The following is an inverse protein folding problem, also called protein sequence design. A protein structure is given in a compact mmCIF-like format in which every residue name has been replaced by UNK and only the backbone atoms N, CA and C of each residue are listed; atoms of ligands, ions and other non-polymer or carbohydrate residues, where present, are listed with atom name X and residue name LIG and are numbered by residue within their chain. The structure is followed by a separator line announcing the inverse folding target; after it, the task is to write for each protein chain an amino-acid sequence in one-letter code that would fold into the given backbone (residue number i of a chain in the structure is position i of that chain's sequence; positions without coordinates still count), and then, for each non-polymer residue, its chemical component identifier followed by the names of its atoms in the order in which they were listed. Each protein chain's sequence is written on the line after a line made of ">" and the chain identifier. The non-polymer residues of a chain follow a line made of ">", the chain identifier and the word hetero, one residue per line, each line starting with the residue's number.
data_IF_935707803731
#
_entry.id   IF_935707803731
#
_cell.length_a   1.000
_cell.length_b   1.000
_cell.length_c   1.000
_cell.angle_alpha   90.00
_cell.angle_beta   90.00
_cell.angle_gamma   90.00
#
_symmetry.space_group_name_H-M   'P 1'
#
loop_
_entity.id
_entity.type
_entity.pdbx_description
1 polymer ?
#
# COMPACT_ATOMS: atom_id res chain seq x y z
N UNK A 1 84.96 17.08 0.56
CA UNK A 1 84.31 18.13 -0.04
C UNK A 1 83.52 17.81 -0.74
N UNK A 2 82.27 19.20 -1.17
CA UNK A 2 81.36 19.01 -2.08
C UNK A 2 80.29 16.85 -2.20
N UNK A 3 79.13 17.23 -2.34
CA UNK A 3 78.26 18.41 -2.00
C UNK A 3 77.14 18.58 -3.45
N UNK A 4 76.45 17.61 -3.46
CA UNK A 4 75.22 17.74 -4.71
C UNK A 4 73.85 17.26 -4.13
N UNK A 5 73.04 18.46 -4.30
CA UNK A 5 71.58 18.61 -4.24
C UNK A 5 70.63 17.92 -5.06
N UNK A 6 69.73 17.01 -4.45
CA UNK A 6 68.46 17.15 -5.43
C UNK A 6 67.61 17.17 -4.17
N UNK A 7 66.62 18.07 -4.91
CA UNK A 7 65.76 18.56 -4.44
C UNK A 7 64.12 17.73 -4.80
N UNK A 8 63.19 18.49 -3.90
CA UNK A 8 62.43 17.48 -3.53
C UNK A 8 61.21 18.14 -4.53
N UNK A 9 60.56 17.82 -5.26
CA UNK A 9 59.05 18.40 -5.98
C UNK A 9 58.12 17.31 -6.31
N UNK A 10 57.24 16.26 -5.46
CA UNK A 10 56.04 15.55 -5.46
C UNK A 10 55.21 15.43 -4.58
N UNK A 11 54.95 17.00 -3.73
CA UNK A 11 53.76 16.67 -3.03
C UNK A 11 52.10 17.22 -2.50
N UNK A 12 51.88 18.35 -3.90
CA UNK A 12 51.28 19.15 -4.15
C UNK A 12 50.08 18.97 -4.89
N UNK A 13 49.98 17.52 -6.38
CA UNK A 13 49.31 17.52 -7.34
C UNK A 13 48.38 16.62 -6.84
N UNK A 14 48.70 15.61 -6.15
CA UNK A 14 48.23 14.23 -5.72
C UNK A 14 47.08 14.64 -4.97
N UNK A 15 47.21 15.21 -3.75
CA UNK A 15 46.54 15.56 -2.86
C UNK A 15 45.04 16.72 -3.00
N UNK A 16 45.11 17.63 -4.02
CA UNK A 16 43.66 18.40 -4.82
C UNK A 16 43.56 17.66 -5.93
N UNK A 17 43.99 16.34 -6.44
CA UNK A 17 43.21 14.99 -7.45
C UNK A 17 42.13 14.16 -6.88
N UNK A 18 42.74 13.73 -5.04
CA UNK A 18 41.62 13.38 -4.25
C UNK A 18 40.41 14.05 -3.96
N UNK A 19 41.02 15.36 -3.64
CA UNK A 19 40.08 16.43 -2.95
C UNK A 19 38.78 16.77 -4.29
N UNK A 20 39.89 17.10 -5.39
CA UNK A 20 38.76 16.85 -6.47
C UNK A 20 37.50 15.53 -6.55
N UNK A 21 38.16 14.97 -6.83
CA UNK A 21 37.63 13.50 -6.77
C UNK A 21 36.50 13.33 -5.79
N UNK A 22 36.91 13.65 -4.20
CA UNK A 22 35.86 13.68 -3.33
C UNK A 22 34.86 14.57 -3.56
N UNK A 23 35.14 15.89 -4.00
CA UNK A 23 33.83 16.98 -4.15
C UNK A 23 33.29 16.49 -5.43
N UNK A 24 33.70 15.76 -6.64
CA UNK A 24 32.72 15.24 -7.81
C UNK A 24 31.68 14.40 -7.41
N UNK A 25 32.24 13.42 -6.44
CA UNK A 25 30.69 12.82 -5.46
C UNK A 25 30.07 12.98 -4.70
N UNK A 26 30.01 14.37 -4.35
CA UNK A 26 28.59 15.06 -3.64
C UNK A 26 28.43 16.56 -4.54
N UNK A 27 27.91 16.02 -5.96
CA UNK A 27 26.88 17.20 -6.51
C UNK A 27 25.90 16.07 -6.97
N UNK A 28 25.41 14.81 -6.32
CA UNK A 28 24.24 14.62 -6.51
C UNK A 28 23.17 14.53 -5.60
N UNK A 29 22.03 15.18 -6.15
CA UNK A 29 20.71 15.39 -5.41
C UNK A 29 19.86 13.90 -5.89
N UNK A 30 21.16 13.13 -5.28
CA UNK A 30 19.87 11.86 -4.64
C UNK A 30 19.73 12.04 -3.47
N UNK A 31 18.56 12.74 -2.93
CA UNK A 31 17.56 12.44 -1.48
C UNK A 31 17.58 10.36 -1.80
N UNK A 32 18.46 9.91 -0.49
CA UNK A 32 18.02 8.52 -0.22
C UNK A 32 17.08 7.95 -0.13
N UNK A 33 16.08 8.07 -1.43
CA UNK A 33 14.87 6.72 -1.04
C UNK A 33 14.91 5.72 -0.19
N UNK A 34 15.86 5.59 -0.20
CA UNK A 34 16.09 3.76 0.85
C UNK A 34 16.21 4.26 2.36
N UNK A 35 16.20 5.06 3.00
CA UNK A 35 15.94 5.61 4.39
C UNK A 35 14.71 6.14 4.42
N UNK A 36 14.06 6.62 3.33
CA UNK A 36 12.38 7.72 3.81
C UNK A 36 11.47 6.21 4.69
N UNK A 37 10.81 7.37 5.27
CA UNK A 37 9.30 6.12 5.79
C UNK A 37 8.28 6.67 5.20
N UNK A 38 7.68 5.24 4.78
CA UNK A 38 6.64 5.60 3.75
C UNK A 38 5.35 6.67 4.46
N UNK A 39 5.24 6.57 5.58
CA UNK A 39 4.84 8.06 6.00
C UNK A 39 4.86 9.53 5.30
N UNK A 40 6.22 9.63 4.62
CA UNK A 40 6.72 10.72 4.44
C UNK A 40 6.46 11.69 3.52
N UNK A 41 5.66 12.98 3.25
CA UNK A 41 4.87 13.11 2.97
C UNK A 41 5.68 14.10 1.81
N UNK A 42 6.87 14.32 1.92
CA UNK A 42 7.59 14.19 1.07
C UNK A 42 8.16 13.07 -0.30
N UNK A 43 7.68 13.56 -1.53
CA UNK A 43 7.16 12.90 -2.82
C UNK A 43 8.02 11.99 -3.05
N UNK A 44 7.69 10.52 -2.70
CA UNK A 44 8.43 9.81 -3.33
C UNK A 44 6.87 9.26 -4.14
N UNK A 45 7.47 8.51 -5.27
CA UNK A 45 6.14 7.85 -6.08
C UNK A 45 6.45 6.21 -5.58
N UNK A 46 6.03 5.54 -6.35
CA UNK A 46 6.42 3.97 -6.44
C UNK A 46 7.56 3.62 -5.96
N UNK A 47 8.92 4.10 -6.29
CA UNK A 47 10.63 3.64 -5.51
C UNK A 47 10.62 3.88 -4.24
N UNK A 48 9.11 4.66 -3.07
CA UNK A 48 9.42 4.68 -2.09
C UNK A 48 8.80 3.24 -1.31
N UNK A 49 8.52 2.21 -2.33
CA UNK A 49 8.33 1.19 -1.93
C UNK A 49 8.63 -0.30 -2.03
N UNK A 50 9.97 0.24 -3.05
CA UNK A 50 11.23 -0.95 -3.31
C UNK A 50 12.11 -0.96 -2.10
N UNK A 51 11.69 -0.72 -0.92
CA UNK A 51 12.95 -0.11 -0.03
C UNK A 51 12.88 -1.32 0.83
N UNK A 52 14.13 -2.36 1.57
CA UNK A 52 13.40 -3.32 2.55
C UNK A 52 12.97 -2.52 3.99
N UNK A 53 13.39 -1.42 4.10
CA UNK A 53 12.47 -0.37 5.22
C UNK A 53 11.15 -0.11 5.25
N UNK A 54 10.43 0.22 4.11
CA UNK A 54 9.00 -0.36 3.33
C UNK A 54 8.34 -1.41 4.10
N UNK A 55 8.88 -2.40 3.41
CA UNK A 55 8.90 -3.77 3.79
C UNK A 55 8.86 -4.21 5.22
N UNK A 56 9.65 -3.44 5.87
CA UNK A 56 9.39 -4.02 7.19
C UNK A 56 8.61 -2.78 8.08
N UNK A 57 8.32 -2.12 7.43
CA UNK A 57 6.98 -0.98 8.06
C UNK A 57 5.59 -1.44 7.81
N UNK A 58 5.76 -2.40 6.40
CA UNK A 58 4.53 -2.67 6.40
C UNK A 58 4.19 -4.73 6.73
N UNK A 59 5.30 -4.82 6.84
CA UNK A 59 5.30 -6.10 7.72
C UNK A 59 4.78 -5.37 9.61
N UNK A 60 5.34 -4.56 9.96
CA UNK A 60 4.68 -4.09 11.00
C UNK A 60 3.24 -3.14 11.34
N UNK A 61 3.10 -2.66 10.00
CA UNK A 61 1.87 -2.42 9.96
C UNK A 61 0.77 -3.50 9.78
N UNK A 62 1.05 -4.30 9.03
CA UNK A 62 -0.34 -5.44 9.24
C UNK A 62 0.09 -6.61 9.87
N UNK A 63 0.90 -7.15 10.09
CA UNK A 63 0.88 -7.88 11.09
C UNK A 63 1.63 -7.90 12.67
N UNK A 64 1.90 -6.97 13.07
CA UNK A 64 2.72 -6.66 14.40
C UNK A 64 1.38 -7.04 15.20
N UNK A 65 1.75 -7.57 16.70
CA UNK A 65 1.17 -7.64 17.63
C UNK A 65 0.65 -6.40 18.13
N UNK A 66 -0.47 -5.94 19.07
CA UNK A 66 -1.00 -4.54 19.40
C UNK A 66 -0.37 -4.14 19.71
N UNK A 67 0.78 -4.83 20.91
CA UNK A 67 1.66 -4.37 21.89
C UNK A 67 2.70 -3.59 21.51
N UNK A 68 3.49 -4.45 20.47
CA UNK A 68 4.62 -4.20 19.52
C UNK A 68 4.19 -3.01 18.43
N UNK A 69 3.33 -2.75 17.90
CA UNK A 69 2.79 -1.58 17.49
C UNK A 69 2.40 -0.52 17.37
N UNK A 70 1.74 -0.35 18.91
CA UNK A 70 1.13 0.95 19.93
C UNK A 70 1.32 0.35 21.16
N UNK A 71 2.21 0.36 21.77
CA UNK A 71 2.53 0.12 23.03
C UNK A 71 2.12 1.12 24.40
N UNK A 72 1.71 2.30 23.81
CA UNK A 72 1.10 3.39 24.46
C UNK A 72 -0.15 3.30 24.83
N UNK A 73 -0.75 3.53 26.27
CA UNK A 73 -2.03 3.02 26.88
C UNK A 73 -3.05 4.18 26.32
N UNK A 74 -2.49 5.24 26.04
CA UNK A 74 -3.02 6.52 25.50
C UNK A 74 -3.30 6.81 23.93
N UNK A 75 -2.65 5.46 23.02
CA UNK A 75 -2.60 5.92 21.84
C UNK A 75 -3.94 5.08 21.41
N UNK A 76 -4.11 5.32 19.78
CA UNK A 76 -5.69 5.59 19.58
C UNK A 76 -5.23 4.15 18.90
N UNK A 77 -6.46 2.98 19.89
CA UNK A 77 -6.52 1.37 19.71
C UNK A 77 -7.66 1.39 18.77
N UNK A 78 -8.52 1.98 18.43
CA UNK A 78 -9.41 1.85 17.02
C UNK A 78 -8.65 2.11 15.77
N UNK A 79 -7.12 2.08 15.58
CA UNK A 79 -6.29 2.43 14.35
C UNK A 79 -6.14 1.15 14.41
N UNK A 80 -5.73 -0.05 15.03
CA UNK A 80 -5.33 -1.32 14.73
C UNK A 80 -6.13 -2.18 14.11
N UNK A 81 -6.00 -3.58 13.72
CA UNK A 81 -6.29 -4.82 13.05
C UNK A 81 -6.91 -4.05 11.66
N UNK A 82 -6.31 -2.56 11.21
CA UNK A 82 -6.62 -2.52 10.10
C UNK A 82 -7.24 -3.23 8.49
N UNK A 83 -6.19 -4.20 8.30
CA UNK A 83 -6.59 -5.48 7.30
C UNK A 83 -7.53 -6.25 8.05
N UNK A 84 -8.57 -6.76 8.94
CA UNK A 84 -8.98 -7.23 9.21
C UNK A 84 -10.34 -6.89 9.25
N UNK A 85 -10.27 -5.14 9.73
CA UNK A 85 -11.64 -4.26 9.71
C UNK A 85 -11.95 -4.25 8.08
N UNK A 86 -11.18 -4.41 7.25
CA UNK A 86 -11.18 -4.23 6.20
C UNK A 86 -12.08 -5.54 5.25
N UNK A 87 -11.61 -6.87 5.10
CA UNK A 87 -11.69 -7.80 5.06
C UNK A 87 -12.87 -8.25 5.88
N UNK A 88 -13.31 -7.74 6.78
CA UNK A 88 -14.86 -7.79 7.70
C UNK A 88 -15.78 -6.99 6.45
N UNK A 89 -15.05 -5.88 6.16
CA UNK A 89 -16.27 -4.85 5.45
C UNK A 89 -16.72 -5.58 3.89
N UNK A 90 -15.22 -6.90 3.54
CA UNK A 90 -15.86 -7.36 2.21
C UNK A 90 -16.72 -8.32 2.69
N UNK A 91 -16.52 -9.03 3.25
CA UNK A 91 -17.63 -10.46 4.17
C UNK A 91 -18.40 -9.67 4.35
N UNK A 92 -19.03 -8.75 4.91
CA UNK A 92 -19.96 -8.27 5.01
C UNK A 92 -21.20 -7.84 4.05
N UNK A 93 -20.45 -7.10 2.72
CA UNK A 93 -20.78 -7.03 1.31
C UNK A 93 -21.20 -7.74 0.63
N UNK A 94 -20.18 -8.86 0.37
CA UNK A 94 -20.31 -9.82 -0.55
C UNK A 94 -21.35 -10.80 -0.44
N UNK A 95 -22.11 -11.15 -1.22
CA UNK A 95 -23.63 -11.59 -1.34
C UNK A 95 -23.23 -13.19 -1.54
N UNK A 96 -22.33 -13.45 -2.62
CA UNK A 96 -21.77 -14.52 -2.86
C UNK A 96 -20.93 -15.39 -1.84
N UNK A 97 -21.13 -14.84 -0.52
CA UNK A 97 -20.12 -15.98 0.64
C UNK A 97 -21.69 -16.26 1.24
N UNK A 98 -22.94 -15.66 0.75
CA UNK A 98 -23.91 -16.13 1.02
C UNK A 98 -24.88 -17.09 0.15
N UNK A 99 -24.47 -17.47 -0.55
CA UNK A 99 -25.22 -18.21 -1.47
C UNK A 99 -25.53 -19.99 -1.15
N UNK A 100 -26.11 -19.74 -0.63
CA UNK A 100 -26.64 -21.47 -0.45
C UNK A 100 -27.28 -22.13 -1.38
N UNK A 101 -27.42 -21.87 -2.51
CA UNK A 101 -27.89 -22.82 -3.38
C UNK A 101 -26.43 -23.38 -4.12
N UNK A 102 -25.91 -22.67 -4.14
CA UNK A 102 -24.37 -22.63 -5.30
C UNK A 102 -24.05 -22.24 -6.59
N UNK A 103 -25.31 -21.44 -6.80
CA UNK A 103 -25.49 -20.95 -8.35
C UNK A 103 -24.57 -20.40 -8.87
N UNK A 104 -23.79 -20.03 -7.96
CA UNK A 104 -23.03 -18.81 -8.47
C UNK A 104 -21.44 -18.76 -8.06
N UNK A 105 -21.24 -20.29 -7.86
CA UNK A 105 -20.02 -20.62 -7.72
C UNK A 105 -19.30 -19.84 -6.29
N UNK A 106 -17.50 -21.06 -6.15
CA UNK A 106 -16.80 -20.13 -5.31
C UNK A 106 -16.58 -19.01 -5.12
N UNK A 107 -17.16 -18.15 -4.39
CA UNK A 107 -16.31 -16.49 -4.34
C UNK A 107 -14.86 -16.15 -4.31
N UNK A 108 -14.75 -15.22 -5.10
CA UNK A 108 -13.07 -14.65 -5.78
C UNK A 108 -12.53 -13.39 -5.44
N UNK A 109 -12.11 -13.13 -4.61
CA UNK A 109 -12.12 -11.74 -3.90
C UNK A 109 -10.29 -11.48 -4.56
N UNK A 110 -10.40 -10.22 -4.86
CA UNK A 110 -8.80 -9.53 -4.91
C UNK A 110 -8.39 -8.19 -4.10
N UNK A 111 -7.69 -8.50 -3.73
CA UNK A 111 -6.59 -7.49 -2.61
C UNK A 111 -5.97 -6.68 -3.94
N UNK A 112 -6.83 -5.57 -4.31
CA UNK A 112 -5.12 -4.64 -5.52
C UNK A 112 -4.45 -3.66 -4.17
N UNK A 113 -3.57 -3.46 -4.76
CA UNK A 113 -2.65 -2.87 -3.71
C UNK A 113 -2.09 -3.71 -2.04
N UNK A 114 -2.49 -4.99 -2.62
CA UNK A 114 -1.92 -5.90 -1.19
C UNK A 114 -0.82 -5.57 -0.32
N UNK A 115 0.30 -4.83 -0.60
CA UNK A 115 1.69 -4.73 -0.03
C UNK A 115 2.42 -6.47 0.36
N UNK A 116 2.34 -6.05 1.42
CA UNK A 116 2.74 -7.56 1.97
C UNK A 116 1.58 -8.89 2.71
N UNK A 117 0.57 -8.26 1.60
CA UNK A 117 -0.59 -9.68 1.84
C UNK A 117 -1.61 -9.44 3.06
N UNK A 118 -1.88 -8.23 3.86
CA UNK A 118 -2.21 -8.42 5.37
C UNK A 118 -3.74 -8.51 4.88
N UNK A 119 -4.62 -7.91 4.09
CA UNK A 119 -5.82 -7.81 4.05
C UNK A 119 -6.06 -9.20 3.02
N UNK A 120 -5.24 -9.61 2.25
CA UNK A 120 -5.87 -10.85 1.02
C UNK A 120 -5.37 -11.85 2.21
N UNK A 121 -4.83 -11.89 3.13
CA UNK A 121 -4.71 -12.83 4.33
C UNK A 121 -6.12 -13.04 4.75
N UNK A 122 -6.43 -11.90 5.96
CA UNK A 122 -7.77 -11.67 6.01
C UNK A 122 -8.89 -12.18 5.32
N UNK A 123 -8.73 -11.76 3.88
CA UNK A 123 -10.22 -12.24 3.31
C UNK A 123 -10.03 -13.63 3.25
N UNK A 124 -8.93 -14.92 3.16
CA UNK A 124 -8.91 -15.58 3.06
C UNK A 124 -9.43 -16.85 4.15
N UNK A 125 -10.34 -15.66 4.92
CA UNK A 125 -11.10 -16.19 6.19
C UNK A 125 -12.52 -16.66 5.92
N UNK A 126 -12.76 -15.64 4.77
CA UNK A 126 -14.05 -15.97 4.20
C UNK A 126 -14.14 -16.61 2.67
N UNK A 127 -13.09 -16.20 2.19
CA UNK A 127 -13.20 -16.08 0.62
C UNK A 127 -12.84 -17.15 0.31
N UNK A 128 -12.84 -18.53 -0.50
CA UNK A 128 -12.27 -20.07 -0.82
C UNK A 128 -10.70 -19.07 -1.91
N UNK A 129 -10.87 -18.27 -2.50
CA UNK A 129 -10.11 -17.70 -3.37
C UNK A 129 -9.82 -15.88 -3.58
N UNK A 130 -8.23 -16.05 -2.88
CA UNK A 130 -8.34 -14.48 -2.72
C UNK A 130 -6.63 -14.44 -3.92
N UNK A 131 -6.67 -13.26 -4.57
CA UNK A 131 -5.43 -12.84 -5.44
C UNK A 131 -5.05 -11.34 -4.79
N UNK A 132 -4.15 -11.35 -4.25
CA UNK A 132 -3.53 -10.51 -3.85
C UNK A 132 -2.01 -9.84 -5.01
N UNK A 133 -2.41 -8.28 -5.70
CA UNK A 133 -1.81 -7.65 -6.74
C UNK A 133 -1.14 -6.25 -6.11
N UNK A 134 0.20 -6.51 -5.87
CA UNK A 134 0.82 -5.13 -5.76
C UNK A 134 1.33 -4.56 -6.75
N UNK A 135 2.07 -3.39 -7.10
CA UNK A 135 2.61 -3.07 -7.87
C UNK A 135 4.87 -3.40 -7.65
N UNK A 136 4.77 -3.39 -6.43
CA UNK A 136 6.09 -3.45 -6.09
C UNK A 136 6.57 -5.02 -5.82
N UNK A 137 7.33 -5.13 -6.50
CA UNK A 137 8.29 -6.40 -6.42
C UNK A 137 8.69 -7.26 -4.75
N UNK A 138 9.58 -6.03 -4.04
CA UNK A 138 9.47 -6.46 -3.00
C UNK A 138 8.22 -6.66 -1.65
N UNK A 139 7.38 -5.97 -1.82
CA UNK A 139 6.18 -6.15 -1.30
C UNK A 139 5.92 -7.37 -1.32
N UNK A 140 5.57 -7.64 -2.70
CA UNK A 140 4.55 -9.07 -3.66
C UNK A 140 6.16 -10.52 -3.03
N UNK A 141 6.74 -10.60 -3.09
CA UNK A 141 7.89 -11.19 -2.39
C UNK A 141 7.64 -11.46 -0.67
N UNK A 142 8.06 -10.55 -0.30
CA UNK A 142 7.49 -10.52 1.09
C UNK A 142 6.30 -11.02 1.67
N UNK A 143 4.92 -10.88 0.63
CA UNK A 143 4.18 -11.71 0.71
C UNK A 143 4.06 -13.12 0.68
N UNK A 144 4.75 -13.91 -0.76
CA UNK A 144 4.57 -14.87 -0.83
C UNK A 144 5.82 -15.57 0.16
N UNK A 145 6.66 -15.10 0.67
CA UNK A 145 7.61 -15.35 1.82
C UNK A 145 6.90 -15.62 3.67
N UNK A 146 5.49 -14.64 3.44
CA UNK A 146 4.83 -14.46 4.46
C UNK A 146 3.74 -16.01 4.09
N UNK A 147 3.26 -16.03 3.17
CA UNK A 147 2.42 -17.34 2.40
C UNK A 147 3.41 -18.54 2.77
N UNK A 148 4.50 -18.47 2.22
CA UNK A 148 5.36 -19.84 2.25
C UNK A 148 5.60 -20.33 4.03
N UNK A 149 6.12 -19.59 5.14
CA UNK A 149 6.35 -20.00 6.11
C UNK A 149 5.59 -19.22 7.37
N UNK A 150 4.50 -18.45 7.14
CA UNK A 150 3.91 -17.98 8.23
C UNK A 150 4.25 -17.06 8.92
N UNK A 151 5.45 -16.52 8.64
CA UNK A 151 5.61 -15.69 9.58
C UNK A 151 7.23 -14.90 9.49
N UNK A 152 7.22 -13.74 9.47
CA UNK A 152 8.63 -12.88 8.88
C UNK A 152 9.45 -12.12 10.13
N UNK A 153 10.56 -12.41 10.76
CA UNK A 153 11.31 -11.27 11.59
C UNK A 153 11.04 -10.28 10.58
N UNK A 154 10.90 -9.22 11.23
CA UNK A 154 11.17 -7.50 10.53
C UNK A 154 11.84 -6.75 11.18
N UNK A 155 12.24 -5.96 11.21
CA UNK A 155 13.14 -4.46 11.93
C UNK A 155 12.24 -3.24 12.14
N UNK A 156 11.94 -3.07 13.39
CA UNK A 156 11.15 -1.72 14.04
C UNK A 156 12.54 -1.01 14.23
N UNK A 157 12.71 0.74 13.72
CA UNK A 157 13.23 1.71 14.33
C UNK A 157 12.66 2.01 15.76
N UNK A 158 13.36 1.79 16.52
CA UNK A 158 13.53 2.31 18.10
C UNK A 158 13.37 3.97 17.87
N UNK A 159 14.64 4.26 17.49
CA UNK A 159 15.21 5.96 17.71
C UNK A 159 16.37 5.96 17.07
N UNK A 160 16.60 6.85 15.77
CA UNK A 160 18.03 6.92 14.93
C UNK A 160 18.14 5.81 14.14
N UNK A 161 19.40 5.32 14.06
CA UNK A 161 20.11 3.73 13.81
C UNK A 161 20.03 2.30 14.47
N UNK A 162 18.90 3.04 15.93
CA UNK A 162 18.68 1.84 16.85
C UNK A 162 17.57 0.89 15.97
N UNK A 163 17.36 -0.21 16.53
CA UNK A 163 16.51 -1.61 16.03
C UNK A 163 16.09 -2.12 16.44
N UNK A 164 14.74 -2.07 16.65
CA UNK A 164 14.50 -3.89 17.56
C UNK A 164 13.69 -4.67 16.65
N UNK A 165 14.17 -5.79 16.25
CA UNK A 165 13.63 -7.23 15.91
C UNK A 165 12.51 -7.60 16.27
N UNK A 166 11.34 -7.93 15.53
CA UNK A 166 10.00 -8.24 16.08
C UNK A 166 9.44 -9.33 14.90
N UNK A 167 8.64 -10.16 15.20
CA UNK A 167 8.13 -11.11 14.02
C UNK A 167 6.55 -11.08 13.64
N UNK A 168 6.11 -10.84 12.55
CA UNK A 168 5.27 -10.82 11.86
C UNK A 168 4.70 -12.01 11.52
N UNK A 169 3.55 -12.04 12.23
CA UNK A 169 2.85 -13.69 11.90
C UNK A 169 1.57 -13.40 11.20
N UNK A 170 1.28 -14.62 10.34
CA UNK A 170 -0.01 -14.78 10.03
C UNK A 170 -0.78 -15.41 10.81
N UNK A 171 -1.97 -14.75 11.34
CA UNK A 171 -3.01 -15.75 12.09
C UNK A 171 -3.03 -16.87 11.75
N UNK A 172 -2.77 -18.08 12.83
CA UNK A 172 -2.79 -19.76 12.75
C UNK A 172 -4.35 -19.88 12.24
N UNK A 173 -5.24 -19.75 12.19
CA UNK A 173 -6.54 -20.19 11.74
C UNK A 173 -6.85 -19.99 10.30
N UNK A 174 -5.92 -19.12 9.84
CA UNK A 174 -6.31 -18.30 8.19
C UNK A 174 -5.45 -19.33 7.15
N UNK A 175 -6.67 -20.39 6.79
CA UNK A 175 -5.70 -21.02 5.17
C UNK A 175 -4.94 -20.46 4.32
N UNK A 176 -3.46 -20.13 4.27
CA UNK A 176 -2.53 -19.56 3.15
C UNK A 176 -2.59 -19.99 1.99
N UNK A 177 -3.15 -21.04 1.89
CA UNK A 177 -3.59 -21.68 0.37
C UNK A 177 -4.50 -21.29 -0.14
N UNK A 178 -5.44 -20.68 0.06
CA UNK A 178 -6.28 -19.94 -0.70
C UNK A 178 -6.25 -18.50 -1.16
N UNK A 179 -4.43 -18.22 -1.01
CA UNK A 179 -4.05 -16.79 -1.58
C UNK A 179 -3.17 -16.69 -2.51
N UNK A 180 -3.33 -16.27 -3.48
CA UNK A 180 -2.11 -16.10 -4.35
C UNK A 180 -1.84 -14.71 -4.39
N UNK A 181 -0.59 -14.50 -4.58
CA UNK A 181 0.25 -13.06 -4.59
C UNK A 181 0.77 -12.81 -5.86
N UNK A 182 0.54 -11.79 -6.76
CA UNK A 182 1.25 -11.60 -8.03
C UNK A 182 1.98 -10.32 -8.20
N UNK A 183 2.44 -10.11 -8.75
CA UNK A 183 3.42 -8.39 -9.65
C UNK A 183 2.41 -8.14 -10.13
N UNK A 184 2.12 -6.14 -10.67
CA UNK A 184 1.14 -6.07 -11.19
C UNK A 184 0.49 -4.65 -11.22
N UNK A 185 0.04 -4.06 -12.29
CA UNK A 185 -0.02 -2.65 -11.90
C UNK A 185 -1.70 -2.96 -11.78
N UNK A 186 -2.30 -1.85 -10.51
CA UNK A 186 -3.98 -1.73 -10.76
C UNK A 186 -4.46 -1.06 -11.75
N UNK A 187 -3.53 -0.22 -12.60
CA UNK A 187 -4.13 0.92 -13.92
C UNK A 187 -3.81 0.07 -15.17
N UNK A 188 -3.23 -0.96 -14.95
CA UNK A 188 -2.96 -1.88 -16.53
C UNK A 188 -2.98 -3.76 -16.17
N UNK A 189 -4.19 -4.02 -15.13
CA UNK A 189 -4.56 -5.24 -15.31
C UNK A 189 -5.10 -6.33 -16.80
N UNK A 190 -4.61 -7.21 -16.58
CA UNK A 190 -5.39 -7.60 -18.21
C UNK A 190 -6.32 -8.11 -18.13
N UNK A 191 -6.90 -7.74 -19.29
CA UNK A 191 -8.24 -7.29 -19.97
C UNK A 191 -9.14 -8.60 -19.70
N UNK A 192 -8.48 -9.82 -20.01
CA UNK A 192 -9.04 -11.26 -19.86
C UNK A 192 -9.17 -12.00 -18.51
N UNK A 193 -8.84 -10.99 -17.47
CA UNK A 193 -8.90 -11.60 -15.95
C UNK A 193 -10.90 -11.52 -15.95
N UNK A 194 -10.63 -12.86 -15.28
CA UNK A 194 -12.26 -13.12 -14.87
C UNK A 194 -12.66 -12.02 -13.86
N UNK A 195 -14.09 -11.71 -14.18
CA UNK A 195 -14.75 -11.59 -12.85
C UNK A 195 -14.98 -11.20 -12.11
N UNK A 196 -14.79 -10.75 -10.77
CA UNK A 196 -14.76 -11.36 -9.18
C UNK A 196 -15.84 -10.67 -8.28
N UNK A 197 -16.04 -11.46 -7.40
CA UNK A 197 -16.90 -11.26 -6.52
C UNK A 197 -16.60 -9.97 -5.90
N UNK A 198 -15.57 -9.90 -5.25
CA UNK A 198 -14.97 -8.30 -4.57
C UNK A 198 -13.72 -8.35 -4.71
N UNK A 199 -13.66 -6.99 -4.80
CA UNK A 199 -12.33 -5.87 -5.05
C UNK A 199 -11.94 -4.88 -3.90
N UNK A 200 -11.27 -5.62 -3.21
CA UNK A 200 -10.72 -4.45 -2.09
C UNK A 200 -9.31 -3.59 -2.76
N UNK A 201 -9.64 -2.44 -2.18
CA UNK A 201 -8.79 -1.40 -2.61
C UNK A 201 -8.32 -0.34 -2.21
N UNK A 202 -7.66 -0.68 -0.74
CA UNK A 202 -7.03 -0.45 0.22
C UNK A 202 -5.74 0.87 0.36
N UNK A 203 -6.03 2.05 0.71
CA UNK A 203 -5.02 3.24 0.76
C UNK A 203 -4.84 3.26 -0.41
N UNK A 204 -5.13 2.60 -1.67
CA UNK A 204 -4.47 2.76 -3.21
C UNK A 204 -4.63 3.73 -3.91
N UNK A 205 -5.98 4.17 -4.05
CA UNK A 205 -6.84 5.24 -4.63
C UNK A 205 -5.91 6.49 -5.21
N UNK A 206 -5.37 7.06 -4.18
CA UNK A 206 -4.56 8.20 -4.14
C UNK A 206 -3.04 8.04 -4.53
N UNK A 207 -2.51 6.84 -4.73
CA UNK A 207 -1.39 6.34 -4.71
C UNK A 207 -1.27 6.05 -6.32
N UNK A 208 -1.86 6.02 -7.04
CA UNK A 208 -2.47 5.19 -8.50
C UNK A 208 -1.92 6.61 -9.27
N UNK A 209 -1.23 6.44 -10.15
CA UNK A 209 -0.63 7.22 -11.46
C UNK A 209 -1.87 7.53 -12.45
N UNK A 210 -2.98 6.44 -12.55
CA UNK A 210 -3.89 6.75 -13.30
C UNK A 210 -5.73 6.55 -12.59
N UNK A 211 -5.86 7.40 -11.64
CA UNK A 211 -6.82 6.57 -11.20
C UNK A 211 -8.67 6.55 -11.20
N UNK A 212 -8.22 7.49 -12.35
CA UNK A 212 -9.63 7.29 -13.25
C UNK A 212 -9.86 6.44 -13.98
N UNK A 213 -8.58 6.01 -14.65
CA UNK A 213 -8.96 4.33 -15.39
C UNK A 213 -8.96 3.47 -14.36
N UNK A 214 -8.60 3.16 -13.23
CA UNK A 214 -8.87 2.42 -12.54
C UNK A 214 -10.48 2.59 -11.81
N UNK A 215 -10.73 3.11 -11.49
CA UNK A 215 -12.24 3.50 -10.73
C UNK A 215 -13.34 3.13 -12.40
N UNK A 216 -12.66 3.49 -13.89
CA UNK A 216 -13.64 2.85 -15.03
C UNK A 216 -13.37 1.40 -15.25
N UNK A 217 -11.86 0.49 -14.68
CA UNK A 217 -11.79 -0.73 -15.19
C UNK A 217 -12.75 -1.38 -14.08
N UNK A 218 -13.02 -1.18 -13.19
CA UNK A 218 -13.79 -1.87 -12.09
C UNK A 218 -15.52 -1.83 -12.30
N UNK A 219 -15.43 -1.49 -13.24
CA UNK A 219 -17.21 -2.21 -13.67
C UNK A 219 -17.04 -3.63 -14.65
N UNK A 220 -15.77 -3.39 -15.23
CA UNK A 220 -15.72 -4.77 -16.19
C UNK A 220 -14.89 -5.58 -15.25
N UNK A 221 -14.23 -5.26 -13.96
CA UNK A 221 -13.37 -6.03 -13.61
C UNK A 221 -14.69 -7.10 -12.02
N UNK A 222 -15.55 -6.45 -11.73
CA UNK A 222 -16.41 -7.09 -10.72
C UNK A 222 -17.49 -7.76 -11.02
N UNK A 223 -18.14 -8.33 -10.88
CA UNK A 223 -19.36 -9.37 -11.40
C UNK A 223 -20.79 -8.22 -11.32
N UNK A 224 -21.72 -8.77 -11.79
CA UNK A 224 -23.39 -7.52 -11.23
C UNK A 224 -23.81 -8.43 -9.82
N UNK A 225 -23.99 -7.69 -9.29
CA UNK A 225 -23.59 -7.39 -7.72
C UNK A 225 -22.73 -7.61 -7.02
N UNK A 226 -21.51 -8.02 -7.25
CA UNK A 226 -20.30 -8.08 -6.71
C UNK A 226 -19.94 -6.91 -5.90
N UNK A 227 -18.86 -6.79 -5.21
CA UNK A 227 -18.71 -5.53 -4.22
C UNK A 227 -17.63 -5.27 -4.49
N UNK A 228 -17.34 -3.72 -5.12
CA UNK A 228 -15.84 -2.63 -4.13
C UNK A 228 -16.10 -1.88 -3.19
N UNK A 229 -14.82 -2.74 -2.47
CA UNK A 229 -14.61 -1.49 -1.19
C UNK A 229 -13.61 -0.84 -1.51
N UNK A 230 -13.38 0.39 -1.29
CA UNK A 230 -12.62 1.38 -2.12
C UNK A 230 -12.38 2.43 -0.66
N UNK A 231 -11.27 1.89 -0.16
CA UNK A 231 -10.76 2.79 0.98
C UNK A 231 -9.56 3.70 0.74
N UNK A 232 -9.76 5.30 1.18
CA UNK A 232 -8.82 6.10 0.90
C UNK A 232 -8.84 7.30 1.95
N UNK A 233 -7.60 7.50 2.28
CA UNK A 233 -7.76 9.03 2.75
C UNK A 233 -7.23 10.36 2.56
N UNK A 234 -7.77 9.99 0.40
CA UNK A 234 -7.44 11.18 -0.34
C UNK A 234 -5.93 12.10 -0.26
N UNK A 235 -5.27 11.69 0.60
CA UNK A 235 -4.21 12.44 0.53
C UNK A 235 -3.26 13.14 -0.53
N UNK A 236 -3.57 12.63 -1.89
CA UNK A 236 -3.26 13.35 -2.60
C UNK A 236 -1.77 13.90 -3.49
N UNK A 237 -0.99 13.47 -3.61
CA UNK A 237 0.18 13.47 -3.43
C UNK A 237 0.86 13.76 -5.09
N UNK A 238 1.83 14.88 -5.19
CA UNK A 238 2.45 15.39 -6.79
C UNK A 238 3.53 13.96 -7.15
N UNK A 239 3.73 13.14 -5.98
CA UNK A 239 5.27 12.13 -6.56
C UNK A 239 4.54 11.10 -6.81
N UNK A 240 3.13 11.11 -6.77
CA UNK A 240 1.89 9.86 -7.13
C UNK A 240 1.20 9.67 -7.94
N UNK A 241 0.50 10.73 -8.34
CA UNK A 241 -0.35 11.44 -9.25
C UNK A 241 -0.33 12.83 -9.46
N UNK A 242 -0.02 13.07 -11.12
CA UNK A 242 0.02 14.23 -11.58
C UNK A 242 -1.25 14.77 -11.35
N UNK A 243 -1.15 16.24 -10.47
CA UNK A 243 -2.15 17.07 -10.58
C UNK A 243 -3.26 17.34 -11.14
N UNK A 244 -3.22 17.28 -12.57
CA UNK A 244 -4.27 17.07 -13.41
C UNK A 244 -4.79 15.76 -12.99
N UNK A 245 -4.45 14.76 -12.86
CA UNK A 245 -5.30 13.45 -12.73
C UNK A 245 -5.83 13.71 -11.47
N UNK A 246 -6.08 14.23 -10.21
CA UNK A 246 -6.15 13.68 -9.14
C UNK A 246 -7.73 14.62 -9.35
N UNK A 247 -8.89 13.12 -8.83
CA UNK A 247 -10.29 12.98 -8.76
C UNK A 247 -10.45 14.27 -7.59
N UNK A 248 -9.91 14.65 -6.94
CA UNK A 248 -10.51 15.85 -6.39
C UNK A 248 -9.39 16.77 -5.51
N UNK A 249 -9.66 17.70 -4.57
CA UNK A 249 -8.60 18.30 -3.41
C UNK A 249 -8.20 19.22 -4.02
N UNK A 250 -9.04 19.63 -5.00
CA UNK A 250 -8.92 21.34 -5.60
C UNK A 250 -9.86 22.09 -5.37
N UNK A 251 -9.42 23.36 -5.87
CA UNK A 251 -10.91 24.18 -6.23
C UNK A 251 -10.98 24.32 -7.41
N UNK A 252 -12.11 24.77 -8.18
CA UNK A 252 -12.50 24.73 -9.47
C UNK A 252 -14.03 25.87 -9.04
N UNK A 253 -13.27 26.88 -9.97
CA UNK A 253 -14.29 28.28 -10.42
C UNK A 253 -14.66 28.63 -8.75
N UNK A 254 -13.83 28.98 -7.81
CA UNK A 254 -14.14 29.48 -6.18
C UNK A 254 -14.52 28.15 -5.86
N UNK A 255 -14.90 27.16 -6.06
CA UNK A 255 -15.60 25.83 -5.49
C UNK A 255 -15.05 24.74 -4.93
N UNK A 256 -15.01 23.67 -3.77
CA UNK A 256 -13.82 23.10 -3.36
C UNK A 256 -14.78 22.05 -4.47
N UNK A 257 -13.15 21.37 -5.27
CA UNK A 257 -13.65 19.79 -5.87
C UNK A 257 -13.36 18.43 -4.66
N UNK A 258 -14.45 18.04 -4.20
CA UNK A 258 -14.10 17.01 -3.13
C UNK A 258 -14.08 15.30 -4.34
N UNK A 259 -12.55 14.64 -3.57
CA UNK A 259 -12.48 13.10 -4.33
C UNK A 259 -13.80 12.55 -4.13
N UNK A 260 -14.58 12.57 -2.68
CA UNK A 260 -15.67 11.86 -2.78
C UNK A 260 -16.85 11.76 -3.74
N UNK A 261 -17.33 13.21 -3.80
CA UNK A 261 -18.12 13.55 -4.92
C UNK A 261 -17.77 13.16 -6.40
N UNK A 262 -16.61 13.17 -7.18
CA UNK A 262 -16.07 12.73 -8.01
C UNK A 262 -16.59 11.18 -8.36
N UNK A 263 -15.84 10.16 -7.20
CA UNK A 263 -16.13 8.71 -6.96
C UNK A 263 -17.25 8.85 -7.09
N UNK A 264 -18.18 9.12 -6.16
CA UNK A 264 -19.88 9.36 -6.63
C UNK A 264 -20.34 9.24 -7.94
N UNK A 265 -19.46 10.31 -8.76
CA UNK A 265 -20.38 10.89 -10.34
C UNK A 265 -20.06 9.66 -10.91
N UNK A 266 -18.76 9.47 -11.00
CA UNK A 266 -18.01 8.10 -11.82
C UNK A 266 -18.50 6.50 -11.81
N UNK A 267 -18.95 6.01 -10.35
CA UNK A 267 -19.32 4.69 -9.91
C UNK A 267 -20.87 5.09 -9.63
N UNK A 268 -21.42 5.92 -9.60
CA UNK A 268 -23.02 5.75 -9.80
C UNK A 268 -23.60 5.00 -11.07
N UNK A 269 -23.37 5.39 -12.42
CA UNK A 269 -23.63 5.00 -13.40
C UNK A 269 -24.05 3.52 -13.08
N UNK A 270 -23.01 2.95 -12.74
CA UNK A 270 -22.76 1.24 -12.77
C UNK A 270 -23.17 0.50 -11.53
N UNK A 271 -22.45 0.96 -10.62
CA UNK A 271 -22.96 0.70 -8.81
C UNK A 271 -23.83 1.32 -8.19
N UNK A 272 -23.85 1.11 -7.00
CA UNK A 272 -24.90 1.57 -5.99
C UNK A 272 -23.94 1.48 -4.48
N UNK A 273 -24.02 3.19 -3.76
CA UNK A 273 -23.03 2.83 -2.63
C UNK A 273 -24.31 2.00 -1.61
N UNK A 274 -23.36 1.47 -1.02
CA UNK A 274 -24.61 0.42 -0.12
C UNK A 274 -23.69 0.86 1.60
N UNK A 275 -22.40 1.15 1.49
CA UNK A 275 -22.19 1.54 3.31
C UNK A 275 -21.29 2.87 2.81
N UNK A 276 -20.80 3.43 4.05
CA UNK A 276 -19.37 4.27 4.63
C UNK A 276 -19.05 4.30 5.43
N UNK A 277 -18.04 4.26 5.93
CA UNK A 277 -17.65 4.56 7.40
C UNK A 277 -15.75 5.35 7.42
N UNK A 278 -15.88 5.63 8.40
CA UNK A 278 -14.19 6.16 8.53
C UNK A 278 -13.21 4.85 9.10
N UNK A 279 -12.75 4.36 8.86
CA UNK A 279 -11.75 3.15 8.88
C UNK A 279 -10.17 3.77 9.37
N UNK A 280 -9.87 3.94 10.93
CA UNK A 280 -8.39 5.11 11.37
C UNK A 280 -7.59 3.33 11.33
N UNK A 281 -6.03 3.96 10.81
CA UNK A 281 -5.19 3.52 10.40
C UNK A 281 -4.21 4.08 11.10
N UNK A 282 -2.86 3.25 11.67
CA UNK A 282 -1.52 3.32 11.95
C UNK A 282 -0.73 2.75 11.73
N UNK A 283 0.03 3.89 10.96
CA UNK A 283 1.77 3.15 10.73
C UNK A 283 2.34 3.63 11.89
N UNK A 284 3.50 2.70 11.76
CA UNK A 284 4.70 3.25 12.80
C UNK A 284 5.84 3.36 12.33
N UNK A 285 6.45 4.94 12.73
CA UNK A 285 7.52 5.08 11.93
C UNK A 285 8.85 5.07 12.72
N UNK A 286 8.88 5.42 13.73
CA UNK A 286 9.97 4.80 14.70
C UNK A 286 8.92 4.49 16.33
N UNK A 287 10.02 4.62 17.29
CA UNK A 287 9.11 3.95 18.97
C UNK A 287 7.96 5.36 19.24
N UNK A 288 8.90 6.61 19.28
CA UNK A 288 8.19 7.75 19.65
C UNK A 288 7.16 8.54 18.22
N UNK A 289 7.32 8.36 17.02
CA UNK A 289 6.76 8.55 16.08
C UNK A 289 5.21 7.87 15.36
N UNK A 290 4.35 8.62 15.10
CA UNK A 290 3.11 7.37 14.31
C UNK A 290 2.83 8.50 13.38
N UNK A 291 2.22 7.89 12.04
CA UNK A 291 1.34 8.42 11.58
C UNK A 291 0.00 7.92 11.85
N UNK A 292 -1.44 8.21 12.16
CA UNK A 292 -2.53 8.42 12.74
C UNK A 292 -3.40 8.62 11.15
N UNK A 293 -4.04 7.93 10.55
CA UNK A 293 -4.86 8.46 9.61
C UNK A 293 -6.12 7.84 9.66
N UNK A 294 -6.91 8.61 9.11
CA UNK A 294 -8.46 8.35 8.71
C UNK A 294 -9.14 8.01 7.31
N UNK A 295 -8.98 6.56 6.77
CA UNK A 295 -9.76 6.23 5.34
C UNK A 295 -10.90 6.84 5.53
N UNK A 296 -11.74 7.41 4.74
CA UNK A 296 -12.67 6.74 4.14
C UNK A 296 -13.06 6.02 3.18
N UNK A 297 -14.37 4.29 4.02
CA UNK A 297 -14.10 3.44 3.08
C UNK A 297 -15.28 3.44 2.35
N UNK A 298 -15.77 3.32 1.39
CA UNK A 298 -17.20 3.16 0.49
C UNK A 298 -17.13 1.82 0.20
N UNK A 299 -18.29 1.39 -0.14
CA UNK A 299 -18.84 -0.31 -0.55
C UNK A 299 -19.35 0.71 -1.28
N UNK A 300 -19.29 -0.53 -2.58
CA UNK A 300 -19.97 -0.30 -4.16
C UNK A 300 -20.45 -1.41 -4.38
N UNK A 301 -22.23 -1.26 -4.59
CA UNK A 301 -22.24 -2.99 -5.15
C UNK A 301 -22.18 -2.78 -6.50
N UNK A 302 -22.32 -3.45 -7.35
CA UNK A 302 -22.30 -3.49 -8.85
C UNK A 302 -23.53 -3.94 -9.36
N UNK A 303 -23.93 -2.79 -9.89
CA UNK A 303 -26.08 -2.85 -10.37
C UNK A 303 -26.15 -4.48 -11.29
N UNK A 304 -26.81 -5.18 -10.96
CA UNK A 304 -27.70 -5.98 -12.29
C UNK A 304 -27.45 -5.41 -13.27
N UNK A 305 -27.24 -6.30 -14.54
CA UNK A 305 -27.27 -6.26 -15.48
C UNK A 305 -28.51 -5.86 -16.05
N UNK A 306 -28.68 -4.82 -16.59
CA UNK A 306 -30.46 -4.28 -16.64
C UNK A 306 -30.79 -5.39 -18.39
N UNK A 307 -31.46 -5.94 -17.92
CA UNK A 307 -31.58 -6.86 -19.41
C UNK A 307 -32.75 -6.33 -20.32
#
# INVERSE_FOLDING_TARGET
>A
MAGILVGSVAGAGLTLLIQRLSKLRKSGKGDDIQERSTTSSAGGGAAAYETKKAVDEYLQFHFAAPADLLPYANGPKEALNFTARLAQLCELHCESLRDFTGERGDAVAMDLGCAVGGAAFELARAFPHVLGIDYSHHFVDAANYMKEKGCSEYEAVVEGDIKATHMAAVPADIDRNRVRFMQGDACALPADLAQLDCVLAANLLCRLPEPLAFLTRCRSLIKPGGVLVLVSPYSWLKGWTDKTKWLGGYYKDGKPVRTYDTICAVLSPDFELVASSDVPFLIREHARKFQWGCSNALVWKRKAATA
#
